data_IF_176513651390
#
_entry.id   IF_176513651390
#
_cell.length_a   1.000
_cell.length_b   1.000
_cell.length_c   1.000
_cell.angle_alpha   90.00
_cell.angle_beta   90.00
_cell.angle_gamma   90.00
#
_symmetry.space_group_name_H-M   'P 1'
#
loop_
_entity.id
_entity.type
_entity.pdbx_description
1 polymer ?
#
# COMPACT_ATOMS: atom_id res chain seq x y z
N UNK A 1 -18.25 1.03 37.09
CA UNK A 1 -18.64 1.85 36.56
C UNK A 1 -17.79 1.42 34.97
N UNK A 2 -18.49 0.34 34.11
CA UNK A 2 -17.80 0.05 32.87
C UNK A 2 -17.93 1.33 31.99
N UNK A 3 -17.16 2.02 31.62
CA UNK A 3 -17.55 3.19 30.44
C UNK A 3 -18.33 2.63 29.05
N UNK A 4 -19.44 2.59 28.73
CA UNK A 4 -20.22 2.21 27.86
C UNK A 4 -19.29 2.74 26.97
N UNK A 5 -18.62 1.19 26.16
CA UNK A 5 -17.97 1.65 25.11
C UNK A 5 -18.64 2.75 23.84
N UNK A 6 -17.89 3.73 22.95
CA UNK A 6 -18.38 4.60 22.05
C UNK A 6 -18.59 3.37 21.31
N UNK A 7 -19.93 3.21 20.52
CA UNK A 7 -20.68 2.86 19.78
C UNK A 7 -21.06 3.33 18.40
N UNK A 8 -21.24 4.80 18.20
CA UNK A 8 -21.40 5.57 16.89
C UNK A 8 -19.95 6.22 16.77
N UNK A 9 -19.82 6.29 15.26
CA UNK A 9 -18.50 6.98 14.88
C UNK A 9 -18.61 7.19 13.44
N UNK A 10 -17.86 8.23 12.76
CA UNK A 10 -17.82 8.84 11.72
C UNK A 10 -17.97 8.10 10.58
N UNK A 11 -17.02 7.46 11.21
CA UNK A 11 -16.40 6.17 9.85
C UNK A 11 -16.03 4.83 10.48
N UNK A 12 -16.18 3.70 9.59
CA UNK A 12 -15.73 2.33 10.32
C UNK A 12 -15.25 1.79 8.96
N UNK A 13 -13.56 1.18 9.55
CA UNK A 13 -13.24 0.80 8.40
C UNK A 13 -12.78 -0.54 9.00
N UNK A 14 -13.25 -1.58 7.60
CA UNK A 14 -12.73 -3.32 8.25
C UNK A 14 -11.76 -3.63 7.63
N UNK A 15 -10.60 -4.09 8.10
CA UNK A 15 -9.37 -4.31 7.61
C UNK A 15 -8.14 -3.61 8.05
N UNK A 16 -7.55 -4.38 9.04
CA UNK A 16 -6.26 -3.77 9.75
C UNK A 16 -5.16 -3.61 8.58
N UNK A 17 -5.44 -3.51 7.73
CA UNK A 17 -3.80 -4.00 6.46
C UNK A 17 -3.41 -2.17 6.07
N UNK A 18 -2.41 -2.33 5.22
CA UNK A 18 -1.94 -1.32 5.00
C UNK A 18 -3.06 -0.18 4.29
N UNK A 19 -3.90 -0.73 3.58
CA UNK A 19 -5.25 0.43 2.69
C UNK A 19 -5.80 0.71 4.03
N UNK A 20 -6.53 0.03 5.04
CA UNK A 20 -7.31 -0.05 5.93
C UNK A 20 -6.82 0.93 6.87
N UNK A 21 -5.18 1.14 7.32
CA UNK A 21 -4.78 2.17 8.53
C UNK A 21 -4.70 2.98 7.59
N UNK A 22 -4.08 3.10 6.40
CA UNK A 22 -3.39 4.24 5.39
C UNK A 22 -5.40 5.53 5.31
N UNK A 23 -6.12 4.79 5.47
CA UNK A 23 -7.16 5.68 5.11
C UNK A 23 -7.97 6.17 6.33
N UNK A 24 -7.84 4.93 7.68
CA UNK A 24 -8.13 5.51 9.10
C UNK A 24 -6.75 6.65 9.64
N UNK A 25 -5.70 6.36 9.28
CA UNK A 25 -5.10 7.81 9.91
C UNK A 25 -5.41 8.52 9.20
N UNK A 26 -5.59 8.64 7.74
CA UNK A 26 -6.25 10.01 6.78
C UNK A 26 -7.41 10.67 7.84
N UNK A 27 -8.34 9.69 7.72
CA UNK A 27 -9.60 10.27 8.20
C UNK A 27 -9.64 11.03 10.09
N UNK A 28 -9.00 10.55 10.95
CA UNK A 28 -8.75 10.51 11.69
C UNK A 28 -7.89 12.24 11.92
N UNK A 29 -6.66 12.15 11.08
CA UNK A 29 -6.00 13.66 10.78
C UNK A 29 -6.87 14.82 10.55
N UNK A 30 -8.40 14.41 9.94
CA UNK A 30 -9.69 15.54 9.68
C UNK A 30 -10.34 15.74 10.16
N UNK A 31 -10.38 14.93 11.82
CA UNK A 31 -11.26 15.43 13.11
C UNK A 31 -12.19 14.37 13.26
N UNK A 32 -12.35 13.46 11.71
CA UNK A 32 -13.06 12.45 12.63
C UNK A 32 -12.87 11.28 13.21
N UNK A 33 -13.85 10.81 13.58
CA UNK A 33 -14.40 9.57 14.64
C UNK A 33 -13.94 8.53 14.07
N UNK A 34 -13.05 7.19 14.33
CA UNK A 34 -12.94 6.08 13.42
C UNK A 34 -12.43 5.27 13.60
N UNK A 35 -13.33 4.34 13.60
CA UNK A 35 -13.08 2.44 14.35
C UNK A 35 -12.73 1.80 12.93
N UNK A 36 -11.32 0.79 13.76
CA UNK A 36 -10.72 0.18 12.53
C UNK A 36 -10.87 -1.40 13.16
N UNK A 37 -11.89 -1.98 12.35
CA UNK A 37 -12.26 -3.74 13.02
C UNK A 37 -11.09 -4.34 12.37
N UNK A 38 -10.25 -5.15 12.84
CA UNK A 38 -9.55 -6.54 12.41
C UNK A 38 -10.13 -7.40 12.68
N UNK A 39 -10.06 -8.78 11.69
CA UNK A 39 -10.40 -9.90 12.41
C UNK A 39 -9.10 -10.77 13.06
N UNK A 40 -8.05 -10.20 13.28
CA UNK A 40 -7.05 -11.04 13.97
C UNK A 40 -5.56 -11.65 12.91
N UNK A 41 -4.74 -12.02 13.19
CA UNK A 41 -3.46 -11.91 12.49
C UNK A 41 -3.15 -13.64 12.64
N UNK A 42 -4.20 -14.27 12.25
CA UNK A 42 -4.17 -16.12 12.00
C UNK A 42 -3.96 -16.47 10.68
N UNK A 43 -3.71 -15.55 9.62
CA UNK A 43 -3.39 -15.75 8.36
C UNK A 43 -2.39 -14.87 7.57
N UNK A 44 -1.83 -15.57 6.45
CA UNK A 44 -1.02 -14.70 5.91
C UNK A 44 -1.41 -13.72 5.34
N UNK A 45 -1.25 -12.54 5.40
CA UNK A 45 -1.61 -11.15 4.84
C UNK A 45 -0.99 -10.97 3.97
N UNK A 46 -1.23 -10.00 2.79
CA UNK A 46 -0.78 -9.20 1.65
C UNK A 46 0.47 -7.99 2.56
N UNK A 47 -0.39 -7.56 3.04
CA UNK A 47 0.30 -6.31 3.48
C UNK A 47 1.37 -6.63 4.50
N UNK A 48 1.43 -8.17 5.29
CA UNK A 48 3.07 -8.37 5.66
C UNK A 48 3.65 -8.71 4.79
N UNK A 49 3.28 -9.68 3.99
CA UNK A 49 3.93 -10.29 2.65
C UNK A 49 4.13 -9.13 1.24
N UNK A 50 4.45 -8.38 1.83
CA UNK A 50 5.02 -7.40 0.36
C UNK A 50 6.48 -6.64 1.10
N UNK A 51 7.00 -6.17 0.13
CA UNK A 51 8.41 -6.13 0.13
C UNK A 51 8.35 -4.31 0.13
N UNK A 52 7.32 -3.71 0.28
CA UNK A 52 7.32 -1.99 0.32
C UNK A 52 7.78 -1.46 -0.40
N UNK A 53 7.36 -1.72 -2.02
CA UNK A 53 7.68 -1.31 -3.01
C UNK A 53 6.27 0.41 -3.10
N UNK A 54 7.53 1.15 -3.30
CA UNK A 54 6.84 2.56 -4.12
C UNK A 54 7.21 2.57 -5.33
N UNK A 55 6.25 2.40 -5.96
CA UNK A 55 6.71 2.18 -7.46
C UNK A 55 5.71 2.84 -8.63
N UNK A 56 6.10 3.63 -9.63
CA UNK A 56 5.01 4.00 -10.19
C UNK A 56 4.87 3.27 -11.62
N UNK A 57 6.64 2.99 -12.21
CA UNK A 57 6.72 2.46 -13.01
C UNK A 57 5.67 1.52 -13.91
N UNK A 58 5.13 1.72 -14.96
CA UNK A 58 3.69 1.03 -15.18
C UNK A 58 2.55 0.60 -14.60
N UNK A 59 2.67 1.18 -13.46
CA UNK A 59 1.04 1.63 -12.79
C UNK A 59 0.13 2.32 -13.38
N UNK A 60 -0.92 2.24 -14.18
CA UNK A 60 -1.73 2.56 -14.66
C UNK A 60 -1.52 2.79 -15.91
N UNK A 61 -0.59 1.97 -16.65
CA UNK A 61 0.25 2.56 -17.98
C UNK A 61 -1.20 2.38 -19.15
N UNK A 62 -2.45 1.12 -19.03
CA UNK A 62 -3.98 1.43 -19.57
C UNK A 62 -4.45 2.19 -18.95
N UNK A 63 -4.81 2.90 -17.75
CA UNK A 63 -5.62 3.41 -16.98
C UNK A 63 -4.96 4.90 -16.04
N UNK A 64 -5.18 6.02 -17.26
CA UNK A 64 -4.47 7.42 -17.22
C UNK A 64 -4.81 7.47 -15.46
N UNK A 65 -5.96 7.73 -14.82
CA UNK A 65 -6.33 8.05 -13.73
C UNK A 65 -5.52 7.64 -12.87
N UNK A 66 -5.82 6.50 -12.97
CA UNK A 66 -4.46 5.07 -11.86
C UNK A 66 -3.57 5.62 -11.83
N UNK A 67 -2.81 6.16 -13.16
CA UNK A 67 -0.98 6.18 -12.87
C UNK A 67 -1.24 8.27 -12.58
N UNK A 68 -1.66 8.99 -13.03
CA UNK A 68 -2.38 9.91 -12.33
C UNK A 68 -1.86 10.05 -10.74
N UNK A 69 -2.58 9.61 -10.25
CA UNK A 69 -3.52 9.13 -8.98
C UNK A 69 -1.27 8.47 -8.64
N UNK A 70 -1.39 7.26 -8.93
CA UNK A 70 0.32 6.83 -8.15
C UNK A 70 1.43 7.72 -8.69
N UNK A 71 0.98 8.39 -9.41
CA UNK A 71 2.39 9.47 -9.53
C UNK A 71 2.36 10.67 -8.48
N UNK A 72 0.88 11.07 -8.27
CA UNK A 72 0.76 12.17 -6.94
C UNK A 72 1.30 11.26 -6.01
N UNK A 73 0.61 10.10 -5.11
CA UNK A 73 1.26 9.11 -4.34
C UNK A 73 2.61 9.30 -3.61
N UNK A 74 3.27 8.80 -5.17
CA UNK A 74 5.12 8.89 -4.82
C UNK A 74 5.09 10.04 -4.31
N UNK A 75 5.47 11.47 -4.89
CA UNK A 75 5.16 12.99 -4.49
C UNK A 75 5.01 13.36 -3.10
N UNK A 76 4.25 12.54 -2.56
CA UNK A 76 3.72 12.61 -1.44
C UNK A 76 4.35 11.67 -0.21
N UNK A 77 4.96 10.68 -0.24
CA UNK A 77 6.00 9.71 0.14
C UNK A 77 6.68 10.70 1.49
N UNK A 78 7.84 11.34 1.00
CA UNK A 78 8.71 12.36 1.36
C UNK A 78 7.78 12.90 3.15
N UNK A 79 6.87 13.83 2.36
CA UNK A 79 6.23 14.52 3.53
C UNK A 79 5.27 13.63 4.28
N UNK A 80 4.73 12.44 3.85
CA UNK A 80 4.02 11.22 4.78
C UNK A 80 4.99 10.99 5.37
N UNK A 81 6.13 10.24 5.64
CA UNK A 81 7.52 9.64 6.11
C UNK A 81 7.78 10.86 7.10
N UNK A 82 8.08 11.94 6.89
CA UNK A 82 7.99 12.92 8.06
C UNK A 82 7.28 13.09 8.95
N UNK A 83 6.13 13.41 8.69
CA UNK A 83 4.91 13.42 9.44
C UNK A 83 4.89 12.13 10.37
N UNK A 84 5.00 10.96 9.73
CA UNK A 84 4.79 9.47 10.74
C UNK A 84 6.42 9.71 11.41
N UNK A 85 7.54 10.21 11.41
CA UNK A 85 8.35 9.57 12.04
C UNK A 85 8.67 10.31 13.41
N UNK A 86 7.55 11.62 13.26
CA UNK A 86 7.20 12.89 14.42
C UNK A 86 7.03 12.07 15.49
N UNK A 87 5.62 10.70 15.20
CA UNK A 87 5.10 9.57 15.87
C UNK A 87 5.51 8.84 16.40
N UNK A 88 6.64 8.97 17.20
CA UNK A 88 7.24 8.08 18.04
C UNK A 88 7.22 6.26 17.80
N UNK A 89 7.81 6.38 17.18
CA UNK A 89 8.01 5.21 16.09
C UNK A 89 9.48 4.38 15.44
N UNK A 90 9.91 3.03 14.90
CA UNK A 90 11.14 3.02 14.06
C UNK A 90 10.85 3.68 12.56
N UNK A 91 12.06 4.26 12.29
CA UNK A 91 12.41 5.18 11.07
C UNK A 91 11.44 4.20 10.25
N UNK A 92 10.73 4.63 8.95
CA UNK A 92 10.28 3.97 8.15
C UNK A 92 11.14 3.22 6.81
N UNK A 93 12.62 3.83 6.92
CA UNK A 93 13.12 3.54 5.85
C UNK A 93 12.72 3.51 4.68
N UNK A 94 11.79 4.76 4.08
CA UNK A 94 11.39 5.50 3.28
C UNK A 94 13.33 5.75 2.22
N UNK A 95 13.13 5.13 1.14
CA UNK A 95 14.25 5.46 0.27
C UNK A 95 14.22 5.77 -0.83
N UNK A 96 13.68 7.08 -1.55
CA UNK A 96 13.24 7.15 -2.69
C UNK A 96 14.52 7.65 -4.01
N UNK A 97 15.39 6.65 -4.22
CA UNK A 97 16.93 7.13 -4.83
C UNK A 97 16.34 6.48 -6.60
N UNK A 98 14.64 6.25 -6.68
CA UNK A 98 14.95 5.14 -8.00
C UNK A 98 14.84 3.86 -7.94
N UNK A 99 14.31 3.49 -8.82
CA UNK A 99 13.76 1.68 -9.32
C UNK A 99 14.42 1.52 -10.85
N UNK A 100 14.55 0.37 -10.81
CA UNK A 100 15.50 -0.60 -12.17
C UNK A 100 14.48 -1.66 -11.74
N UNK A 101 14.00 -1.68 -13.59
CA UNK A 101 12.91 -2.37 -13.82
C UNK A 101 13.80 -3.22 -14.86
N UNK A 102 14.59 -4.42 -14.28
CA UNK A 102 15.80 -5.29 -15.36
C UNK A 102 14.59 -5.95 -16.21
N UNK A 103 15.59 -6.00 -17.87
CA UNK A 103 15.10 -6.67 -18.34
C UNK A 103 16.66 -7.74 -19.18
N UNK A 104 15.80 -9.27 -19.26
CA UNK A 104 16.92 -10.00 -19.67
C UNK A 104 17.59 -9.96 -21.37
N UNK A 105 16.61 -9.54 -22.13
CA UNK A 105 16.71 -9.43 -23.28
C UNK A 105 16.18 -8.21 -24.27
N UNK A 106 16.68 -7.58 -25.36
CA UNK A 106 16.48 -6.92 -26.24
C UNK A 106 15.02 -6.75 -26.49
N UNK A 107 13.80 -7.94 -26.72
CA UNK A 107 13.28 -7.83 -26.66
C UNK A 107 11.96 -7.26 -25.44
N UNK A 108 12.04 -8.00 -24.28
CA UNK A 108 12.25 -7.22 -22.83
C UNK A 108 12.29 -5.76 -22.76
N UNK A 109 13.63 -5.10 -23.44
CA UNK A 109 13.94 -3.75 -23.39
C UNK A 109 12.46 -3.17 -24.53
N UNK A 110 12.45 -3.49 -25.43
CA UNK A 110 11.55 -2.90 -26.11
C UNK A 110 10.33 -2.66 -25.99
N UNK A 111 9.58 -4.36 -25.47
CA UNK A 111 8.24 -4.06 -24.82
C UNK A 111 8.05 -3.58 -23.48
N UNK A 112 9.53 -2.82 -22.59
CA UNK A 112 8.94 -2.24 -21.43
C UNK A 112 8.82 -1.14 -22.07
N UNK A 113 10.22 -0.36 -22.77
CA UNK A 113 10.30 1.00 -23.51
C UNK A 113 8.43 1.53 -23.96
N UNK A 114 7.97 0.47 -24.98
CA UNK A 114 7.05 0.64 -25.19
C UNK A 114 5.82 1.00 -24.61
N UNK A 115 5.55 0.19 -22.96
CA UNK A 115 4.71 0.03 -22.11
C UNK A 115 4.97 1.41 -21.40
N UNK A 116 6.21 1.94 -21.30
CA UNK A 116 6.58 3.45 -20.33
C UNK A 116 6.14 4.47 -21.23
N UNK A 117 6.36 4.38 -22.54
CA UNK A 117 6.76 5.72 -23.45
C UNK A 117 4.67 6.01 -23.76
N UNK A 118 3.90 4.39 -23.69
CA UNK A 118 2.49 4.73 -23.65
C UNK A 118 2.17 5.78 -22.35
N UNK A 119 2.61 5.52 -21.04
CA UNK A 119 2.90 5.86 -20.15
C UNK A 119 3.08 7.33 -19.71
N UNK A 120 4.41 7.81 -20.50
CA UNK A 120 4.15 9.21 -21.09
C UNK A 120 3.79 10.23 -21.48
N UNK A 121 3.47 9.65 -23.09
CA UNK A 121 2.37 10.33 -23.51
C UNK A 121 0.80 10.45 -22.69
N UNK A 122 0.19 9.21 -22.48
CA UNK A 122 -1.13 9.69 -21.45
C UNK A 122 -1.11 10.53 -20.34
N UNK A 123 0.80 10.35 -19.71
CA UNK A 123 0.26 11.83 -18.82
C UNK A 123 1.14 13.27 -19.15
N UNK A 124 0.92 12.97 -20.98
CA UNK A 124 1.07 14.42 -21.14
C UNK A 124 2.84 14.67 -21.11
N UNK A 125 3.88 13.66 -20.70
CA UNK A 125 4.98 13.72 -20.56
C UNK A 125 5.35 14.16 -19.03
N UNK A 126 4.59 14.30 -18.21
CA UNK A 126 5.00 14.15 -17.10
C UNK A 126 5.49 13.10 -15.87
N UNK A 127 5.84 12.17 -16.98
CA UNK A 127 6.08 10.74 -16.55
C UNK A 127 7.52 10.40 -16.97
N UNK A 128 8.16 10.57 -15.94
CA UNK A 128 9.73 10.32 -16.83
C UNK A 128 10.14 9.10 -16.33
N UNK A 129 11.01 8.77 -17.64
CA UNK A 129 12.08 7.13 -17.49
C UNK A 129 13.28 6.94 -18.20
N UNK A 130 14.18 6.19 -18.33
CA UNK A 130 15.38 6.38 -18.98
C UNK A 130 15.57 4.42 -19.14
N UNK A 131 15.91 4.50 -20.48
CA UNK A 131 16.37 3.28 -20.88
C UNK A 131 17.54 3.17 -20.59
N UNK A 132 18.14 2.37 -19.88
CA UNK A 132 19.63 1.81 -19.50
C UNK A 132 20.00 0.59 -20.39
N UNK A 133 21.54 0.80 -20.67
CA UNK A 133 21.75 -0.56 -21.26
C UNK A 133 22.49 -0.96 -20.37
N UNK A 134 22.86 -2.42 -20.18
CA UNK A 134 23.77 -2.98 -19.31
C UNK A 134 25.02 -2.73 -18.37
N UNK A 135 26.09 -1.64 -19.53
CA UNK A 135 27.05 -1.03 -18.78
C UNK A 135 26.61 -0.05 -18.04
N UNK A 136 25.23 0.95 -18.31
CA UNK A 136 25.02 1.64 -17.22
C UNK A 136 24.41 1.27 -16.13
N UNK A 137 23.67 0.02 -16.09
CA UNK A 137 23.39 -0.73 -15.27
C UNK A 137 24.33 -1.35 -14.09
N UNK A 138 25.00 -1.49 -14.94
CA UNK A 138 26.37 -2.51 -13.64
C UNK A 138 27.17 -1.01 -13.83
N UNK A 139 27.49 0.12 -13.94
CA UNK A 139 27.53 1.44 -13.00
C UNK A 139 26.74 1.48 -11.82
N UNK A 140 25.54 1.27 -11.49
CA UNK A 140 24.63 1.41 -10.58
C UNK A 140 24.15 0.30 -9.80
N UNK A 141 24.51 -1.09 -10.36
CA UNK A 141 24.29 -2.36 -9.79
C UNK A 141 25.89 -3.30 -10.09
N UNK A 142 27.11 -3.38 -9.42
CA UNK A 142 28.22 -3.91 -10.25
C UNK A 142 27.95 -5.46 -9.78
N UNK A 143 26.93 -5.70 -9.09
CA UNK A 143 26.91 -7.24 -8.62
C UNK A 143 26.25 -7.77 -9.94
N UNK A 144 25.28 -7.09 -11.02
CA UNK A 144 24.16 -7.73 -11.78
C UNK A 144 24.78 -8.32 -12.67
N UNK A 145 23.97 -9.87 -12.63
CA UNK A 145 24.07 -10.92 -13.53
C UNK A 145 24.03 -10.41 -14.89
N UNK A 146 24.64 -12.15 -15.34
CA UNK A 146 25.42 -11.66 -17.27
C UNK A 146 24.25 -11.54 -18.17
N UNK A 147 23.14 -11.61 -17.45
CA UNK A 147 22.01 -12.35 -18.37
C UNK A 147 21.26 -10.74 -18.30
N UNK A 148 21.28 -10.04 -17.63
CA UNK A 148 21.04 -8.92 -17.46
C UNK A 148 21.53 -7.98 -19.54
N UNK A 149 20.50 -7.98 -20.09
CA UNK A 149 20.29 -7.07 -20.77
C UNK A 149 20.56 -5.31 -21.28
N UNK A 150 19.53 -5.00 -20.24
CA UNK A 150 19.70 -3.56 -19.45
C UNK A 150 18.52 -3.59 -18.32
N UNK A 151 17.84 -1.91 -18.40
CA UNK A 151 16.68 -1.78 -17.26
C UNK A 151 16.41 -0.45 -18.02
N UNK A 152 14.98 -0.65 -17.32
CA UNK A 152 14.42 0.78 -17.26
C UNK A 152 14.74 1.50 -15.58
N UNK A 153 14.83 2.71 -15.78
CA UNK A 153 14.95 3.30 -14.47
C UNK A 153 13.58 4.46 -14.35
N UNK A 154 13.41 4.90 -13.12
CA UNK A 154 12.44 5.81 -12.85
C UNK A 154 12.81 6.21 -11.27
N UNK A 155 13.09 7.83 -11.26
CA UNK A 155 13.64 8.33 -10.19
C UNK A 155 12.77 8.53 -9.29
N UNK A 156 11.13 8.28 -9.18
CA UNK A 156 10.02 8.61 -9.06
C UNK A 156 9.54 6.88 -7.50
N UNK A 157 10.43 6.07 -7.90
CA UNK A 157 10.41 4.60 -7.46
C UNK A 157 11.45 4.50 -6.13
N UNK A 158 11.02 3.21 -5.26
CA UNK A 158 11.76 3.59 -4.01
C UNK A 158 10.82 2.66 -3.25
N UNK A 159 11.54 2.30 -2.31
CA UNK A 159 10.77 1.50 -1.05
C UNK A 159 10.50 2.32 0.21
N UNK A 160 10.04 1.48 1.63
CA UNK A 160 9.79 1.62 2.79
C UNK A 160 9.15 0.57 3.29
N UNK A 161 9.87 0.76 4.34
CA UNK A 161 9.98 -1.01 5.65
C UNK A 161 8.12 -1.36 5.31
N UNK A 162 6.97 -2.01 5.02
CA UNK A 162 5.97 -2.25 4.73
C UNK A 162 5.51 -2.54 6.64
N UNK A 163 6.15 -3.17 7.34
CA UNK A 163 6.12 -3.38 8.71
C UNK A 163 5.78 -2.61 9.88
N UNK A 164 7.03 -1.10 9.24
CA UNK A 164 7.18 -0.07 10.21
C UNK A 164 5.88 1.01 10.04
N UNK A 165 5.81 0.67 8.42
CA UNK A 165 4.52 1.95 7.94
C UNK A 165 3.58 1.23 8.79
N UNK A 166 2.84 0.15 8.90
CA UNK A 166 1.60 -0.02 9.25
C UNK A 166 1.86 -0.15 10.80
N UNK A 167 2.73 -0.21 11.13
CA UNK A 167 2.80 0.44 12.81
C UNK A 167 2.91 1.66 13.08
N UNK A 168 3.32 2.74 12.32
CA UNK A 168 3.64 4.18 12.45
C UNK A 168 1.86 4.75 11.98
N UNK A 169 1.28 4.02 11.17
CA UNK A 169 -0.34 4.37 10.42
C UNK A 169 -1.33 4.38 11.86
N UNK A 170 -0.54 2.77 12.28
CA UNK A 170 -1.53 2.48 13.41
C UNK A 170 -1.76 3.91 15.03
N UNK A 171 -0.14 3.86 14.78
CA UNK A 171 -0.05 4.36 16.36
C UNK A 171 -0.61 6.21 15.65
N UNK A 172 -0.53 6.52 14.77
CA UNK A 172 -0.92 7.44 14.40
C UNK A 172 -2.61 8.15 14.52
N UNK A 173 -2.94 6.82 14.07
CA UNK A 173 -4.74 6.54 14.25
C UNK A 173 -5.17 6.94 15.49
N UNK A 174 -4.19 6.15 16.32
CA UNK A 174 -4.90 6.20 17.87
C UNK A 174 -4.19 7.26 18.61
N UNK A 175 -3.36 7.80 18.15
CA UNK A 175 -2.77 9.42 18.91
C UNK A 175 -3.97 10.38 18.15
N UNK A 176 -4.70 10.31 17.50
CA UNK A 176 -5.60 11.04 16.48
C UNK A 176 -6.76 11.05 16.89
N UNK A 177 -7.21 9.71 18.34
CA UNK A 177 -8.34 9.72 18.77
C UNK A 177 -8.94 8.19 18.03
N UNK A 178 -8.32 7.98 17.36
CA UNK A 178 -8.87 6.77 16.50
C UNK A 178 -8.72 5.23 17.37
N UNK A 179 -10.04 4.57 17.12
CA UNK A 179 -9.72 3.58 17.80
C UNK A 179 -9.18 1.97 16.89
N UNK A 180 -8.73 1.44 17.61
CA UNK A 180 -8.33 0.14 16.65
C UNK A 180 -8.51 -1.46 17.32
N UNK A 181 -9.57 -2.07 16.54
CA UNK A 181 -9.71 -3.49 17.83
C UNK A 181 -9.25 -4.45 16.77
N UNK A 182 -8.48 -5.18 17.52
CA UNK A 182 -8.44 -6.79 16.83
C UNK A 182 -9.09 -7.55 17.03
N UNK A 183 -8.80 -8.86 16.58
CA UNK A 183 -9.95 -9.66 16.78
C UNK A 183 -11.15 -9.36 16.87
N UNK A 184 -11.58 -8.71 15.98
CA UNK A 184 -12.80 -8.53 15.80
C UNK A 184 -13.32 -8.29 14.24
N UNK A 185 -13.43 -9.65 13.70
CA UNK A 185 -14.20 -9.65 12.87
C UNK A 185 -15.33 -9.71 12.68
N UNK A 186 -15.90 -8.77 11.21
CA UNK A 186 -17.29 -8.08 11.04
C UNK A 186 -17.78 -9.51 10.11
N UNK A 187 -19.10 -9.71 11.41
CA UNK A 187 -20.11 -11.02 10.83
C UNK A 187 -21.22 -10.52 10.09
N UNK A 188 -21.38 -9.16 10.50
CA UNK A 188 -22.76 -8.57 9.32
C UNK A 188 -22.44 -7.41 9.19
N UNK A 189 -23.23 -6.24 8.02
CA UNK A 189 -23.11 -5.19 7.93
C UNK A 189 -24.82 -5.18 7.48
N UNK A 190 -25.25 -4.35 7.89
CA UNK A 190 -27.13 -3.81 7.76
C UNK A 190 -27.14 -2.28 7.79
N UNK A 191 -27.32 -1.57 6.25
CA UNK A 191 -28.11 -0.04 6.14
C UNK A 191 -29.20 -0.03 6.40
N UNK A 192 -28.86 0.54 7.36
CA UNK A 192 -30.40 1.24 8.03
C UNK A 192 -30.95 2.95 8.41
N UNK A 193 -31.23 3.27 6.84
CA UNK A 193 -31.36 4.59 6.68
C UNK A 193 -30.17 5.22 6.05
N UNK A 194 -29.48 6.51 6.78
CA UNK A 194 -28.09 7.04 6.65
C UNK A 194 -27.29 6.11 7.16
N UNK A 195 -27.75 5.34 8.48
CA UNK A 195 -26.38 4.56 8.86
C UNK A 195 -26.48 3.27 8.91
N UNK A 196 -25.28 2.78 9.25
CA UNK A 196 -24.78 1.57 8.57
C UNK A 196 -24.57 0.87 10.06
N UNK A 197 -24.90 -0.24 10.01
CA UNK A 197 -24.82 -0.96 11.51
C UNK A 197 -23.89 -2.08 11.33
N UNK A 198 -22.46 -2.15 12.45
CA UNK A 198 -21.60 -2.75 11.45
C UNK A 198 -21.36 -3.83 13.19
N UNK A 199 -21.46 -5.09 12.96
CA UNK A 199 -21.92 -6.06 13.83
C UNK A 199 -20.47 -7.41 14.06
N UNK A 200 -19.99 -7.41 15.04
CA UNK A 200 -19.18 -8.29 15.69
C UNK A 200 -19.76 -9.49 16.42
N UNK A 201 -18.91 -10.45 16.42
CA UNK A 201 -19.61 -11.63 17.56
C UNK A 201 -19.56 -10.78 18.78
N UNK A 202 -18.82 -9.69 19.05
CA UNK A 202 -19.22 -9.26 20.85
C UNK A 202 -19.98 -8.24 20.67
N UNK A 203 -19.29 -7.12 20.04
CA UNK A 203 -20.19 -5.68 19.63
C UNK A 203 -20.80 -5.56 18.65
N UNK A 204 -21.66 -4.26 18.86
CA UNK A 204 -22.43 -3.64 17.56
C UNK A 204 -22.06 -2.08 17.90
N UNK A 205 -21.86 -1.95 16.57
CA UNK A 205 -21.23 -0.47 15.94
C UNK A 205 -22.39 0.11 15.19
N UNK A 206 -22.30 1.44 14.92
CA UNK A 206 -22.91 2.41 14.16
C UNK A 206 -22.27 3.68 13.74
N UNK A 207 -22.11 3.58 11.76
CA UNK A 207 -21.31 4.66 11.39
C UNK A 207 -22.03 5.38 10.33
N UNK A 208 -21.71 6.47 9.82
CA UNK A 208 -21.62 7.04 8.54
C UNK A 208 -21.49 6.82 7.41
N UNK A 209 -20.50 6.41 7.53
CA UNK A 209 -19.66 5.43 6.46
C UNK A 209 -18.60 4.57 7.04
N UNK A 210 -18.81 2.91 5.57
CA UNK A 210 -18.59 1.97 6.33
C UNK A 210 -16.99 2.37 4.95
N UNK A 211 -15.80 1.65 5.12
CA UNK A 211 -14.55 1.64 4.20
C UNK A 211 -14.57 -0.46 4.34
N UNK A 212 -14.51 -1.17 3.27
CA UNK A 212 -14.26 -1.77 3.57
C UNK A 212 -12.31 -2.46 2.73
N UNK A 213 -12.00 -2.88 3.26
CA UNK A 213 -10.42 -2.90 3.19
C UNK A 213 -9.69 -4.02 3.64
N UNK A 214 -10.59 -4.96 3.46
CA UNK A 214 -10.24 -6.28 3.79
C UNK A 214 -9.44 -7.78 3.17
N UNK A 215 -9.12 -6.97 2.49
CA UNK A 215 -7.88 -7.76 1.43
C UNK A 215 -9.34 -8.83 0.69
N UNK A 216 -8.93 -10.27 0.80
CA UNK A 216 -9.40 -11.40 -0.05
C UNK A 216 -10.81 -11.05 0.82
N UNK A 217 -11.17 -10.84 1.71
CA UNK A 217 -12.19 -11.18 2.74
C UNK A 217 -13.63 -10.01 2.05
N UNK A 218 -12.48 -8.94 1.04
CA UNK A 218 -13.90 -8.25 0.86
C UNK A 218 -15.33 -8.99 -0.01
N UNK A 219 -14.59 -10.33 -1.04
CA UNK A 219 -15.51 -10.68 -1.37
C UNK A 219 -16.37 -11.29 -1.19
N UNK A 220 -16.54 -11.53 0.43
CA UNK A 220 -17.48 -11.80 1.47
C UNK A 220 -18.30 -11.11 2.11
N UNK A 221 -17.33 -9.80 2.44
CA UNK A 221 -18.50 -8.50 3.07
C UNK A 221 -19.12 -7.51 2.27
N UNK A 222 -18.88 -7.00 0.82
CA UNK A 222 -19.14 -6.42 -0.10
C UNK A 222 -20.51 -7.12 -0.65
N UNK A 223 -21.15 -8.37 -0.90
CA UNK A 223 -22.38 -8.79 -1.20
C UNK A 223 -23.34 -8.19 -0.07
N UNK A 224 -22.94 -7.92 1.15
CA UNK A 224 -23.39 -7.69 2.43
C UNK A 224 -23.94 -5.80 2.36
N UNK A 225 -23.52 -5.33 1.47
CA UNK A 225 -23.96 -3.92 1.27
C UNK A 225 -24.15 -3.59 -0.25
N UNK A 226 -24.73 -5.09 -1.15
CA UNK A 226 -25.15 -4.99 -2.26
C UNK A 226 -24.09 -4.42 -3.66
N UNK A 227 -22.73 -5.03 -3.38
CA UNK A 227 -21.70 -4.21 -4.03
C UNK A 227 -21.76 -6.13 -4.51
N UNK A 228 -20.88 -6.02 -5.84
CA UNK A 228 -19.97 -7.53 -6.20
C UNK A 228 -18.38 -6.86 -6.28
N UNK A 229 -17.90 -7.78 -6.01
CA UNK A 229 -16.40 -7.63 -5.62
C UNK A 229 -15.78 -8.93 -6.52
N UNK A 230 -15.32 -8.98 -7.72
CA UNK A 230 -14.24 -10.41 -7.57
C UNK A 230 -13.08 -9.82 -7.23
N UNK A 231 -12.34 -10.26 -5.97
CA UNK A 231 -11.10 -10.39 -5.35
C UNK A 231 -10.44 -11.84 -5.52
N UNK A 232 -9.71 -12.50 -6.81
CA UNK A 232 -9.04 -14.02 -6.33
C UNK A 232 -7.54 -14.34 -5.63
N UNK A 233 -7.61 -14.99 -5.27
CA UNK A 233 -6.43 -14.99 -4.37
C UNK A 233 -4.90 -15.45 -5.44
N UNK A 234 -3.82 -14.85 -5.51
CA UNK A 234 -2.96 -15.01 -6.29
C UNK A 234 -1.47 -14.98 -5.08
N UNK A 235 -1.14 -16.05 -5.31
CA UNK A 235 0.11 -16.29 -4.56
C UNK A 235 1.26 -15.95 -5.10
N UNK A 236 1.79 -14.99 -4.49
CA UNK A 236 3.30 -14.20 -3.99
C UNK A 236 3.91 -14.85 -3.14
N UNK A 237 5.33 -15.05 -3.40
CA UNK A 237 6.68 -15.88 -2.71
C UNK A 237 7.57 -14.55 -2.45
N UNK A 238 7.90 -14.27 -1.57
CA UNK A 238 9.29 -13.63 -0.82
C UNK A 238 9.75 -14.71 -0.24
N UNK A 239 11.25 -14.04 -0.71
CA UNK A 239 12.56 -14.87 -0.50
C UNK A 239 12.95 -13.98 0.89
N UNK A 240 13.28 -13.98 2.25
CA UNK A 240 14.24 -12.69 2.86
C UNK A 240 15.61 -13.53 3.32
N UNK A 241 16.68 -13.37 3.12
CA UNK A 241 18.02 -13.45 3.54
C UNK A 241 18.60 -12.96 4.68
N UNK A 242 19.55 -13.45 5.35
CA UNK A 242 20.15 -12.65 6.08
C UNK A 242 20.86 -11.15 6.11
N UNK A 243 21.04 -10.81 6.75
CA UNK A 243 21.19 -9.40 6.87
C UNK A 243 22.79 -9.48 6.29
N UNK A 244 22.84 -9.19 5.11
CA UNK A 244 24.43 -9.55 4.60
C UNK A 244 25.65 -8.29 4.80
N UNK A 245 26.90 -8.50 4.61
CA UNK A 245 27.82 -7.82 5.11
C UNK A 245 28.05 -6.94 3.85
N UNK A 246 27.50 -6.90 3.10
CA UNK A 246 27.67 -6.22 1.66
C UNK A 246 26.24 -5.31 1.73
N UNK A 247 26.15 -4.06 1.65
CA UNK A 247 25.17 -3.23 1.19
C UNK A 247 24.70 -3.24 -0.52
N UNK A 248 24.03 -4.23 -0.56
CA UNK A 248 23.65 -4.09 -1.93
C UNK A 248 22.97 -2.61 -2.54
N UNK A 249 23.61 -1.91 -3.04
CA UNK A 249 23.64 -0.16 -3.34
C UNK A 249 22.08 -0.74 -3.72
N UNK A 250 21.28 0.54 -2.89
CA UNK A 250 19.95 0.61 -2.95
C UNK A 250 19.06 0.86 -3.79
N UNK A 251 18.94 -0.17 -4.95
CA UNK A 251 18.16 0.41 -6.32
C UNK A 251 17.19 -0.95 -6.02
N UNK A 252 15.62 -0.68 -5.93
CA UNK A 252 15.29 -1.60 -6.01
C UNK A 252 14.87 -2.45 -7.74
N UNK A 253 15.08 -3.42 -7.48
CA UNK A 253 15.25 -4.45 -8.76
C UNK A 253 13.21 -4.93 -8.66
N UNK A 254 12.79 -4.60 -9.78
CA UNK A 254 11.44 -5.76 -10.11
C UNK A 254 11.42 -6.41 -11.27
#
# INVERSE_FOLDING_TARGET
MTQSAKSNFDAIIVGGGLIGLSIGYGLSRLGLSVLLLDAGDTAIRAARGNFGLVWVQGKGAYFPSYADWTMRSSKLWPSLADELQDIDGPKLGLHQNGGLSICLSEAEMQQRFDKLEHLRVHQNGRFHFEMLDRAAVKEIMPGIGPRVAGAAYCAHDGHVNPLYLMRALQTGLIRNGGVCLSNSPVSEIRKNGSTINVSTPKDNFECQRLVLAAGLANAGLAPMVGLEQSVTPQKGQIVITEKLNQQLQQHLLS
#
